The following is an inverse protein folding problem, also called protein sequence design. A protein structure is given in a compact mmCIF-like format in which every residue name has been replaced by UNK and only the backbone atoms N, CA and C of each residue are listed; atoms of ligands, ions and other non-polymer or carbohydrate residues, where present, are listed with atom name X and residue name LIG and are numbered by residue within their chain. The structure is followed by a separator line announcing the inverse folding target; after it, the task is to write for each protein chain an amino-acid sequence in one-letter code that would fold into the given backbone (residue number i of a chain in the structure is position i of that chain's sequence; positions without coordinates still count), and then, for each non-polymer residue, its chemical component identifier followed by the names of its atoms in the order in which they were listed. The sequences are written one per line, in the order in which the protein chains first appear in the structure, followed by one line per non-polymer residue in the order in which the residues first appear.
data_IF_937611385307
#
_entry.id   IF_937611385307
#
_cell.length_a   1.000
_cell.length_b   1.000
_cell.length_c   1.000
_cell.angle_alpha   90.00
_cell.angle_beta   90.00
_cell.angle_gamma   90.00
#
_symmetry.space_group_name_H-M   'P 1'
#
loop_
_entity.id
_entity.type
_entity.pdbx_description
1 polymer ?
#
# COMPACT_ATOMS: atom_id res chain seq x y z
N UNK A 1 -18.75 -60.72 -5.17
CA UNK A 1 -19.15 -61.06 -6.48
C UNK A 1 -19.37 -60.06 -7.49
N UNK A 2 -18.32 -59.88 -8.42
CA UNK A 2 -18.10 -59.46 -9.31
C UNK A 2 -18.78 -57.25 -9.17
N UNK A 3 -17.51 -56.63 -9.36
CA UNK A 3 -16.33 -56.11 -10.43
C UNK A 3 -16.99 -55.05 -11.03
N UNK A 4 -16.40 -53.79 -11.58
CA UNK A 4 -16.30 -53.04 -12.61
C UNK A 4 -16.93 -51.65 -12.08
N UNK A 5 -16.34 -50.50 -12.55
CA UNK A 5 -15.78 -49.91 -13.37
C UNK A 5 -17.06 -48.40 -14.17
N UNK A 6 -16.25 -47.57 -14.60
CA UNK A 6 -16.64 -46.32 -15.93
C UNK A 6 -17.45 -45.37 -15.81
N UNK A 7 -17.08 -44.64 -14.93
CA UNK A 7 -17.47 -43.27 -15.95
C UNK A 7 -17.39 -42.97 -17.10
N UNK A 8 -18.93 -42.29 -17.40
CA UNK A 8 -19.49 -42.09 -18.74
C UNK A 8 -20.10 -40.60 -18.58
N UNK A 9 -18.79 -39.71 -19.52
CA UNK A 9 -18.96 -38.47 -19.82
C UNK A 9 -20.57 -38.08 -21.11
N UNK A 10 -21.55 -37.24 -20.88
CA UNK A 10 -22.19 -36.97 -22.02
C UNK A 10 -21.20 -36.26 -23.01
N UNK A 11 -21.06 -36.77 -24.35
CA UNK A 11 -22.67 -37.46 -25.30
C UNK A 11 -23.40 -36.61 -26.10
N UNK A 12 -22.65 -35.90 -27.28
CA UNK A 12 -23.54 -35.29 -28.40
C UNK A 12 -23.64 -35.70 -29.61
N UNK A 13 -24.45 -35.99 -30.95
CA UNK A 13 -24.97 -36.76 -31.64
C UNK A 13 -24.04 -35.93 -33.13
N UNK A 14 -23.61 -36.96 -33.86
CA UNK A 14 -23.60 -36.64 -35.32
C UNK A 14 -24.22 -37.09 -36.11
N UNK A 15 -25.13 -37.25 -36.87
CA UNK A 15 -25.90 -38.57 -37.91
C UNK A 15 -25.40 -38.34 -39.33
N UNK A 16 -24.68 -39.34 -40.11
CA UNK A 16 -24.58 -39.95 -41.11
C UNK A 16 -25.15 -39.04 -42.52
N UNK A 17 -24.72 -39.03 -43.14
CA UNK A 17 -25.21 -38.92 -44.69
C UNK A 17 -24.23 -39.90 -45.52
N UNK A 18 -24.54 -40.74 -46.44
CA UNK A 18 -24.16 -41.72 -47.18
C UNK A 18 -22.89 -41.44 -48.24
N UNK A 19 -22.64 -42.10 -48.77
CA UNK A 19 -21.72 -42.09 -50.02
C UNK A 19 -22.30 -42.52 -51.02
N UNK A 20 -22.09 -41.97 -52.56
CA UNK A 20 -22.62 -42.16 -53.77
C UNK A 20 -21.75 -42.26 -54.79
N UNK A 21 -21.11 -43.55 -55.32
CA UNK A 21 -19.83 -43.20 -56.11
C UNK A 21 -20.58 -43.41 -57.80
N UNK A 22 -20.14 -42.56 -58.61
CA UNK A 22 -20.11 -42.57 -60.02
C UNK A 22 -18.68 -42.85 -60.48
N UNK A 23 -18.24 -43.91 -60.93
CA UNK A 23 -17.07 -43.69 -61.80
C UNK A 23 -17.03 -43.12 -63.17
N UNK A 24 -16.60 -42.35 -63.62
CA UNK A 24 -16.23 -42.07 -65.29
C UNK A 24 -14.92 -41.95 -65.74
N UNK A 25 -14.48 -42.93 -66.61
CA UNK A 25 -13.55 -42.57 -66.74
C UNK A 25 -12.78 -41.99 -67.45
N UNK A 26 -11.17 -41.77 -67.94
CA UNK A 26 -10.60 -40.26 -68.04
C UNK A 26 -10.28 -40.36 -69.74
N UNK A 27 -9.96 -39.64 -70.31
CA UNK A 27 -9.58 -39.75 -71.58
C UNK A 27 -8.08 -39.10 -71.34
N UNK A 28 -7.06 -39.32 -71.86
CA UNK A 28 -5.56 -38.83 -71.50
C UNK A 28 -4.96 -37.71 -71.68
N UNK A 29 -3.60 -37.45 -70.70
CA UNK A 29 -2.95 -36.35 -70.80
C UNK A 29 -2.65 -35.34 -72.38
N UNK A 30 -2.99 -34.27 -72.28
CA UNK A 30 -2.40 -33.44 -73.47
C UNK A 30 -1.92 -32.50 -72.36
N UNK A 31 -0.19 -32.92 -72.10
CA UNK A 31 0.69 -31.96 -71.85
C UNK A 31 0.53 -30.34 -71.95
N UNK A 32 0.39 -29.50 -71.02
CA UNK A 32 0.10 -28.21 -71.42
C UNK A 32 0.26 -27.21 -69.82
N UNK A 33 1.25 -26.94 -69.13
CA UNK A 33 1.32 -26.31 -68.00
C UNK A 33 0.84 -26.33 -66.93
N UNK A 34 1.65 -25.74 -65.95
CA UNK A 34 0.41 -25.83 -64.53
C UNK A 34 0.78 -27.24 -63.11
N UNK A 35 1.41 -27.65 -63.22
CA UNK A 35 2.11 -28.53 -62.21
C UNK A 35 2.73 -27.91 -60.92
N UNK A 36 3.25 -26.97 -61.27
CA UNK A 36 4.10 -25.98 -59.89
C UNK A 36 2.44 -24.98 -59.95
N UNK A 37 1.33 -24.82 -59.92
CA UNK A 37 0.28 -24.09 -59.39
C UNK A 37 -0.89 -24.56 -58.88
N UNK A 38 -0.73 -26.32 -58.86
CA UNK A 38 -1.78 -26.84 -58.30
C UNK A 38 -0.90 -26.90 -56.65
N UNK A 39 0.42 -27.48 -57.26
CA UNK A 39 1.29 -27.89 -55.67
C UNK A 39 1.48 -26.16 -55.09
N UNK A 40 1.46 -25.17 -55.88
CA UNK A 40 1.39 -23.87 -55.14
C UNK A 40 0.55 -23.45 -54.64
N UNK A 41 -0.88 -24.14 -55.41
CA UNK A 41 -2.13 -24.06 -54.34
C UNK A 41 -2.49 -23.92 -53.47
N UNK A 42 -2.39 -25.63 -53.22
CA UNK A 42 -2.31 -26.55 -52.28
C UNK A 42 -1.55 -26.14 -50.89
N UNK A 43 -0.80 -25.42 -51.07
CA UNK A 43 0.95 -25.00 -50.05
C UNK A 43 0.34 -23.60 -49.44
N UNK A 44 -0.21 -22.82 -50.89
CA UNK A 44 -0.66 -21.51 -50.73
C UNK A 44 -2.07 -21.46 -49.60
N UNK A 45 -3.04 -22.47 -49.79
CA UNK A 45 -4.41 -22.70 -48.98
C UNK A 45 -3.89 -23.25 -47.86
N UNK A 46 -3.10 -24.51 -47.52
CA UNK A 46 -2.61 -24.71 -46.18
C UNK A 46 -1.64 -23.73 -45.35
N UNK A 47 -1.14 -22.68 -46.08
CA UNK A 47 -0.36 -21.51 -45.18
C UNK A 47 -1.42 -20.53 -44.94
N UNK A 48 -2.19 -19.93 -45.86
CA UNK A 48 -3.52 -19.32 -45.75
C UNK A 48 -4.64 -19.72 -44.43
N UNK A 49 -4.94 -21.25 -44.28
CA UNK A 49 -5.54 -21.87 -43.33
C UNK A 49 -4.81 -21.42 -41.71
N UNK A 50 -3.36 -21.77 -41.97
CA UNK A 50 -2.90 -21.43 -40.17
C UNK A 50 -2.60 -20.13 -40.29
N UNK A 51 -2.26 -19.17 -41.20
CA UNK A 51 -2.60 -17.84 -40.78
C UNK A 51 -3.75 -17.16 -40.36
N UNK A 52 -4.90 -17.90 -40.85
CA UNK A 52 -6.07 -17.56 -40.08
C UNK A 52 -6.50 -18.17 -38.92
N UNK A 53 -6.04 -19.39 -38.65
CA UNK A 53 -5.96 -19.78 -37.43
C UNK A 53 -5.53 -19.42 -36.69
N UNK A 54 -3.47 -18.62 -36.26
CA UNK A 54 -2.70 -17.97 -36.21
C UNK A 54 -3.37 -16.26 -35.57
N UNK A 55 -4.23 -15.73 -36.41
CA UNK A 55 -4.96 -14.54 -36.12
C UNK A 55 -6.28 -14.58 -35.46
N UNK A 56 -7.07 -15.80 -35.55
CA UNK A 56 -7.98 -16.21 -34.66
C UNK A 56 -7.52 -16.35 -33.35
N UNK A 57 -6.32 -17.07 -32.39
CA UNK A 57 -5.61 -17.22 -31.72
C UNK A 57 -5.43 -15.66 -31.22
N UNK A 58 -4.35 -14.83 -31.82
CA UNK A 58 -3.84 -13.98 -31.43
C UNK A 58 -5.66 -12.43 -31.35
N UNK A 59 -6.31 -12.74 -32.16
CA UNK A 59 -7.84 -11.58 -31.97
C UNK A 59 -8.28 -12.17 -30.82
N UNK A 60 -8.36 -13.32 -30.03
CA UNK A 60 -8.93 -14.00 -28.97
C UNK A 60 -8.21 -13.18 -27.51
N UNK A 61 -6.47 -13.45 -27.60
CA UNK A 61 -6.21 -12.94 -26.69
C UNK A 61 -6.30 -11.43 -26.62
N UNK A 62 -6.56 -11.14 -27.35
CA UNK A 62 -6.78 -9.02 -27.57
C UNK A 62 -7.67 -8.73 -27.19
N UNK A 63 -9.07 -9.73 -27.52
CA UNK A 63 -10.59 -9.03 -26.61
C UNK A 63 -10.60 -9.33 -25.48
N UNK A 64 -9.69 -10.29 -24.97
CA UNK A 64 -9.40 -10.63 -23.34
C UNK A 64 -8.70 -9.99 -22.72
N UNK A 65 -7.00 -9.44 -23.40
CA UNK A 65 -6.77 -8.14 -23.07
C UNK A 65 -7.26 -6.88 -22.25
N UNK A 66 -8.09 -6.15 -23.80
CA UNK A 66 -8.70 -5.21 -23.81
C UNK A 66 -8.13 -4.09 -23.63
N UNK A 67 -6.53 -4.04 -23.83
CA UNK A 67 -6.13 -2.70 -23.76
C UNK A 67 -5.29 -2.37 -25.12
N UNK A 68 -5.57 -0.95 -25.15
CA UNK A 68 -4.74 0.17 -26.60
C UNK A 68 -4.15 -0.50 -26.86
N UNK A 69 -2.57 -0.69 -26.26
CA UNK A 69 -1.49 -1.59 -26.70
C UNK A 69 -1.95 -3.04 -27.24
N UNK A 70 -2.74 -4.11 -26.90
CA UNK A 70 -3.10 -5.28 -27.33
C UNK A 70 -4.02 -4.65 -28.75
N UNK A 71 -4.43 -3.90 -28.93
CA UNK A 71 -5.21 -3.75 -29.90
C UNK A 71 -4.27 -2.83 -30.85
N UNK A 72 -2.91 -2.13 -31.08
CA UNK A 72 -2.32 -1.64 -31.40
C UNK A 72 -1.52 -2.72 -32.19
N UNK A 73 -1.13 -3.59 -31.91
CA UNK A 73 0.04 -5.10 -31.77
C UNK A 73 -0.91 -6.11 -32.65
N UNK A 74 -1.77 -5.69 -32.58
CA UNK A 74 -2.99 -6.57 -33.68
C UNK A 74 -2.71 -6.35 -34.85
N UNK A 75 -3.18 -4.77 -34.91
CA UNK A 75 -3.64 -4.26 -36.44
C UNK A 75 -2.23 -3.53 -37.06
N UNK A 76 -0.92 -3.65 -36.58
CA UNK A 76 0.57 -3.73 -36.85
C UNK A 76 0.71 -5.28 -37.44
N UNK A 77 0.40 -6.03 -36.71
CA UNK A 77 0.52 -7.58 -37.14
C UNK A 77 -0.59 -8.14 -38.76
N UNK A 78 -1.63 -7.55 -38.45
CA UNK A 78 -2.50 -7.88 -39.72
C UNK A 78 -3.74 -6.62 -39.75
N UNK A 79 -2.95 -5.50 -40.84
CA UNK A 79 -3.42 -4.46 -41.06
C UNK A 79 -5.06 -4.59 -42.08
N UNK A 80 -4.68 -5.51 -42.56
CA UNK A 80 -6.11 -5.99 -43.61
C UNK A 80 -7.31 -7.21 -42.82
N UNK A 81 -6.73 -7.52 -42.01
CA UNK A 81 -7.14 -8.88 -40.94
C UNK A 81 -9.01 -8.37 -41.16
N UNK A 82 -9.55 -9.79 -40.87
CA UNK A 82 -11.05 -9.51 -40.90
C UNK A 82 -11.56 -8.70 -39.73
N UNK A 83 -10.89 -8.91 -38.32
CA UNK A 83 -10.99 -7.96 -37.40
C UNK A 83 -10.38 -6.92 -37.02
N UNK A 84 -9.54 -6.37 -38.05
CA UNK A 84 -8.76 -4.74 -38.37
C UNK A 84 -9.79 -3.78 -38.31
N UNK A 85 -10.74 -3.46 -38.67
CA UNK A 85 -12.05 -3.14 -38.86
C UNK A 85 -12.41 -2.78 -37.06
N UNK A 86 -13.34 -3.99 -36.34
CA UNK A 86 -13.28 -3.85 -35.44
C UNK A 86 -12.23 -3.79 -34.49
N UNK A 87 -10.85 -3.79 -34.37
CA UNK A 87 -9.86 -3.34 -33.49
C UNK A 87 -10.06 -1.94 -33.52
N UNK A 88 -9.70 -1.31 -35.10
CA UNK A 88 -9.13 0.17 -35.36
C UNK A 88 -10.74 0.56 -34.69
N UNK A 89 -11.90 0.19 -34.13
CA UNK A 89 -13.30 1.11 -33.16
C UNK A 89 -13.38 0.87 -31.86
N UNK A 90 -12.77 -0.42 -31.49
CA UNK A 90 -12.27 -0.55 -29.55
C UNK A 90 -11.05 0.57 -29.82
N UNK A 91 -10.18 0.84 -30.18
CA UNK A 91 -8.67 1.05 -30.12
C UNK A 91 -8.96 2.83 -30.00
N UNK A 92 -9.87 3.30 -31.09
CA UNK A 92 -10.26 4.56 -30.92
C UNK A 92 -11.30 4.66 -29.89
N UNK A 93 -11.92 3.94 -29.16
CA UNK A 93 -12.94 3.92 -28.17
C UNK A 93 -12.42 4.13 -26.40
N UNK A 94 -11.22 3.12 -26.80
CA UNK A 94 -9.72 3.24 -25.64
C UNK A 94 -9.07 4.68 -25.66
N UNK A 95 -8.72 4.79 -26.59
CA UNK A 95 -7.79 6.42 -27.02
C UNK A 95 -8.87 7.41 -26.57
N UNK A 96 -9.93 7.51 -27.30
CA UNK A 96 -11.28 8.78 -27.04
C UNK A 96 -11.15 8.85 -25.56
N UNK A 97 -11.39 7.43 -24.48
CA UNK A 97 -11.59 7.40 -23.37
C UNK A 97 -10.41 7.98 -22.79
N UNK A 98 -8.95 7.87 -22.86
CA UNK A 98 -8.04 7.99 -22.35
C UNK A 98 -7.90 9.89 -22.63
N UNK A 99 -8.25 10.51 -23.67
CA UNK A 99 -8.23 11.41 -23.69
C UNK A 99 -9.21 12.38 -23.07
N UNK A 100 -10.05 12.04 -23.29
CA UNK A 100 -11.76 12.48 -22.43
C UNK A 100 -10.79 12.72 -20.56
N UNK A 101 -10.10 11.16 -20.15
CA UNK A 101 -9.72 11.18 -18.58
C UNK A 101 -8.61 12.13 -18.90
N UNK A 102 -7.53 12.58 -19.69
CA UNK A 102 -6.58 13.65 -19.34
C UNK A 102 -7.28 14.82 -19.86
N UNK A 103 -7.56 15.17 -20.52
CA UNK A 103 -8.87 16.49 -20.80
C UNK A 103 -9.26 16.74 -19.07
N UNK A 104 -9.87 15.89 -18.59
CA UNK A 104 -10.53 16.04 -17.18
C UNK A 104 -9.83 16.32 -16.22
N UNK A 105 -8.75 15.32 -15.73
CA UNK A 105 -7.41 15.94 -15.25
C UNK A 105 -7.04 16.85 -15.45
N UNK A 106 -6.58 17.85 -16.41
CA UNK A 106 -5.98 18.95 -17.04
C UNK A 106 -7.61 20.20 -16.19
N UNK A 107 -8.60 19.93 -16.48
CA UNK A 107 -9.82 20.45 -16.09
C UNK A 107 -9.78 20.65 -14.44
N UNK A 108 -9.34 19.62 -14.01
CA UNK A 108 -9.85 19.58 -12.32
C UNK A 108 -7.61 20.42 -11.88
N UNK A 109 -6.88 20.49 -12.68
CA UNK A 109 -5.38 21.29 -12.56
C UNK A 109 -5.59 22.56 -12.18
N UNK A 110 -5.94 22.95 -13.47
CA UNK A 110 -6.57 24.20 -13.76
C UNK A 110 -7.66 25.33 -12.76
N UNK A 111 -8.33 24.00 -12.00
CA UNK A 111 -8.77 24.54 -10.71
C UNK A 111 -8.23 25.03 -9.65
N UNK A 112 -6.66 24.78 -9.95
CA UNK A 112 -6.18 25.37 -8.39
C UNK A 112 -6.37 25.06 -7.01
N UNK A 113 -7.33 23.52 -7.28
CA UNK A 113 -7.47 23.10 -5.59
C UNK A 113 -6.53 22.87 -4.80
N UNK A 114 -6.78 24.09 -3.39
CA UNK A 114 -6.15 23.70 -2.05
C UNK A 114 -6.47 22.64 -1.49
N UNK A 115 -5.28 22.22 -0.69
CA UNK A 115 -5.47 21.17 0.30
C UNK A 115 -7.09 21.24 0.85
N UNK A 116 -7.41 22.16 1.22
CA UNK A 116 -8.68 22.31 2.09
C UNK A 116 -10.06 22.39 1.21
N UNK A 117 -9.82 22.78 -0.48
CA UNK A 117 -10.93 22.48 -1.16
C UNK A 117 -11.10 21.28 -1.11
N UNK A 118 -9.85 20.14 -1.71
CA UNK A 118 -9.52 18.51 -1.51
C UNK A 118 -9.98 17.91 -0.52
N UNK A 119 -9.42 18.53 0.64
CA UNK A 119 -10.54 17.81 2.11
C UNK A 119 -12.14 17.82 2.06
N UNK A 120 -12.26 19.61 1.73
CA UNK A 120 -13.92 19.70 1.39
C UNK A 120 -14.64 18.79 0.80
N UNK A 121 -13.59 18.48 -0.38
CA UNK A 121 -14.15 17.55 -1.65
C UNK A 121 -14.88 16.03 -0.99
N UNK A 122 -13.73 15.50 -0.03
CA UNK A 122 -13.50 14.15 -0.05
C UNK A 122 -15.36 14.28 1.54
N UNK A 123 -14.79 14.85 2.02
CA UNK A 123 -15.73 15.27 3.72
C UNK A 123 -17.14 15.48 2.64
N UNK A 124 -17.44 15.65 1.48
CA UNK A 124 -18.90 16.06 0.31
C UNK A 124 -18.45 14.64 -0.30
N UNK A 125 -17.96 13.85 -0.58
CA UNK A 125 -18.36 12.49 -1.49
C UNK A 125 -18.59 11.80 -0.20
N UNK A 126 -17.91 11.85 1.01
CA UNK A 126 -18.30 10.91 2.26
C UNK A 126 -19.94 11.09 2.89
N UNK A 127 -20.04 12.30 2.64
CA UNK A 127 -21.25 12.45 3.36
C UNK A 127 -22.40 12.17 2.52
N UNK A 128 -22.27 11.83 0.96
CA UNK A 128 -23.47 11.47 -0.04
C UNK A 128 -23.10 10.04 -0.08
N UNK A 129 -22.30 9.49 0.70
CA UNK A 129 -22.16 7.78 0.41
C UNK A 129 -21.41 7.10 -0.75
N UNK A 130 -20.51 8.37 -1.01
CA UNK A 130 -19.48 7.52 -2.43
C UNK A 130 -18.34 7.38 -1.36
N UNK A 131 -17.90 8.00 -0.06
CA UNK A 131 -16.44 7.67 -0.19
C UNK A 131 -16.60 7.00 1.18
N UNK A 132 -15.58 6.21 1.09
CA UNK A 132 -15.52 5.16 2.83
C UNK A 132 -14.42 5.39 3.08
N UNK A 133 -13.32 5.76 3.10
CA UNK A 133 -11.79 6.00 2.91
C UNK A 133 -11.74 7.11 4.19
N UNK A 134 -10.39 7.23 4.50
CA UNK A 134 -10.07 8.71 5.03
C UNK A 134 -9.84 9.72 4.23
N UNK A 135 -10.34 10.60 4.93
CA UNK A 135 -10.04 12.18 4.63
C UNK A 135 -8.68 13.28 4.83
N UNK A 136 -8.41 12.89 3.78
CA UNK A 136 -6.41 13.25 3.89
C UNK A 136 -6.31 14.05 2.76
N UNK A 137 -7.15 14.87 1.80
CA UNK A 137 -7.40 15.95 0.65
C UNK A 137 -6.12 15.55 -0.34
N UNK A 138 -5.73 13.79 -0.52
CA UNK A 138 -4.64 13.45 -1.60
C UNK A 138 -5.96 12.61 -2.41
N UNK A 139 -5.66 13.08 -3.39
CA UNK A 139 -6.68 12.07 -4.67
C UNK A 139 -6.04 11.51 -5.32
N UNK A 140 -5.99 10.16 -4.19
CA UNK A 140 -5.52 9.33 -5.08
C UNK A 140 -6.34 7.96 -5.47
N UNK A 141 -6.42 7.02 -6.03
CA UNK A 141 -7.20 5.89 -6.56
C UNK A 141 -8.61 5.73 -5.70
N UNK A 142 -8.72 5.97 -4.62
CA UNK A 142 -9.87 5.97 -3.96
C UNK A 142 -10.71 6.74 -4.03
N UNK A 143 -10.16 8.44 -3.91
CA UNK A 143 -10.63 9.93 -4.53
C UNK A 143 -11.41 9.68 -5.25
N UNK A 144 -11.00 9.14 -6.84
CA UNK A 144 -10.82 8.97 -8.20
C UNK A 144 -11.88 7.91 -8.87
N UNK A 145 -11.80 6.94 -7.87
CA UNK A 145 -13.12 5.87 -7.75
C UNK A 145 -14.72 6.48 -6.94
N UNK A 146 -14.40 7.42 -5.67
CA UNK A 146 -15.51 7.82 -5.29
C UNK A 146 -15.80 9.42 -6.04
N UNK A 147 -15.25 9.77 -7.07
CA UNK A 147 -15.75 11.06 -7.43
C UNK A 147 -16.51 10.61 -8.78
N UNK A 148 -15.85 8.83 -9.28
CA UNK A 148 -16.30 8.10 -10.67
C UNK A 148 -17.98 8.02 -10.31
N UNK A 149 -17.93 6.80 -9.22
CA UNK A 149 -19.45 7.16 -9.12
C UNK A 149 -20.23 7.72 -8.35
N UNK A 150 -19.94 9.13 -7.90
CA UNK A 150 -20.57 9.88 -7.69
C UNK A 150 -21.33 11.12 -9.15
N UNK A 151 -20.04 11.06 -10.47
CA UNK A 151 -20.61 11.16 -11.54
C UNK A 151 -21.45 10.41 -12.12
N UNK A 152 -21.46 8.79 -12.23
CA UNK A 152 -22.23 8.13 -12.76
C UNK A 152 -23.81 8.01 -12.10
N UNK A 153 -23.87 8.30 -10.58
CA UNK A 153 -25.13 8.50 -9.65
C UNK A 153 -25.92 9.91 -10.50
N UNK A 154 -24.85 10.59 -10.58
CA UNK A 154 -25.60 12.21 -12.01
C UNK A 154 -25.64 11.77 -12.89
N UNK A 155 -25.62 10.69 -13.81
CA UNK A 155 -25.87 10.63 -15.17
C UNK A 155 -24.65 11.59 -15.92
N UNK A 156 -23.05 11.77 -15.09
CA UNK A 156 -22.00 12.70 -15.62
C UNK A 156 -21.32 11.27 -16.41
N UNK A 157 -20.29 12.04 -17.01
CA UNK A 157 -19.13 10.98 -17.51
C UNK A 157 -18.16 10.97 -16.47
N UNK A 158 -17.73 9.70 -16.33
CA UNK A 158 -17.32 8.95 -14.87
C UNK A 158 -15.85 8.84 -15.09
N UNK A 159 -15.46 10.45 -15.40
CA UNK A 159 -13.91 10.51 -15.66
C UNK A 159 -12.98 10.57 -14.38
N UNK A 160 -13.82 10.42 -13.12
CA UNK A 160 -13.33 10.32 -11.79
C UNK A 160 -12.66 11.65 -11.21
N UNK A 161 -12.41 12.85 -12.29
CA UNK A 161 -11.62 14.09 -11.92
C UNK A 161 -13.15 14.96 -12.22
N UNK A 162 -12.62 16.35 -11.46
CA UNK A 162 -13.94 17.00 -10.86
C UNK A 162 -13.61 18.50 -12.22
N UNK A 163 -14.59 18.79 -12.92
CA UNK A 163 -14.46 20.21 -13.15
C UNK A 163 -14.95 21.47 -12.67
N UNK A 164 -15.23 22.30 -13.02
CA UNK A 164 -15.90 23.49 -12.26
C UNK A 164 -17.09 23.34 -12.25
N UNK A 165 -17.75 23.01 -13.00
CA UNK A 165 -19.41 23.44 -12.80
C UNK A 165 -19.77 22.14 -11.71
N UNK A 166 -19.16 20.49 -12.15
CA UNK A 166 -19.14 19.68 -11.34
C UNK A 166 -18.98 19.79 -9.64
N UNK A 167 -17.87 20.37 -9.54
CA UNK A 167 -17.36 21.07 -8.30
C UNK A 167 -18.89 22.20 -7.35
N UNK A 168 -18.97 22.44 -8.01
CA UNK A 168 -19.89 23.64 -7.68
C UNK A 168 -21.72 23.09 -7.13
N UNK A 169 -21.97 21.77 -8.44
CA UNK A 169 -22.94 20.85 -8.30
C UNK A 169 -22.13 20.33 -6.96
N UNK A 170 -21.18 19.22 -6.92
CA UNK A 170 -20.91 18.67 -5.35
C UNK A 170 -21.10 19.29 -4.25
N UNK A 171 -20.31 20.86 -4.22
CA UNK A 171 -20.72 21.19 -2.92
C UNK A 171 -21.66 21.78 -2.74
N UNK A 172 -22.75 21.94 -3.83
CA UNK A 172 -24.32 22.38 -3.44
C UNK A 172 -24.49 23.80 -3.32
N UNK A 173 -23.33 24.41 -3.64
CA UNK A 173 -23.64 26.02 -4.01
C UNK A 173 -23.82 26.68 -5.00
N UNK A 174 -25.32 26.53 -4.77
CA UNK A 174 -26.10 27.21 -5.95
C UNK A 174 -26.08 28.75 -5.40
N UNK A 175 -25.20 29.43 -6.44
CA UNK A 175 -25.30 31.39 -6.39
C UNK A 175 -24.98 32.39 -5.01
N UNK A 176 -23.64 31.78 -5.39
CA UNK A 176 -23.01 33.37 -4.98
C UNK A 176 -21.38 33.17 -5.48
N UNK A 177 -21.44 34.67 -5.54
CA UNK A 177 -19.80 34.93 -6.08
C UNK A 177 -18.97 34.80 -5.11
N UNK A 178 -17.33 34.46 -5.00
CA UNK A 178 -16.61 34.37 -3.68
C UNK A 178 -16.84 35.89 -2.51
N UNK A 179 -17.16 35.39 -2.08
CA UNK A 179 -17.39 36.19 -0.80
C UNK A 179 -15.69 36.12 0.16
N UNK A 180 -15.66 37.31 0.86
CA UNK A 180 -13.99 36.92 1.52
C UNK A 180 -14.49 36.17 2.29
N UNK A 181 -13.46 35.40 3.08
CA UNK A 181 -13.37 34.12 3.88
C UNK A 181 -14.11 34.76 5.58
N UNK A 182 -14.64 33.59 5.64
CA UNK A 182 -15.41 34.10 7.22
C UNK A 182 -14.30 34.08 8.56
N UNK A 183 -14.34 34.74 9.52
CA UNK A 183 -13.46 34.47 10.24
C UNK A 183 -13.16 33.20 11.09
N UNK A 184 -11.41 33.23 10.83
CA UNK A 184 -10.74 31.97 11.18
C UNK A 184 -11.57 31.59 12.57
N UNK A 185 -12.66 30.33 12.56
CA UNK A 185 -12.53 30.03 13.81
C UNK A 185 -11.32 29.07 14.46
N UNK A 186 -10.72 29.83 15.50
CA UNK A 186 -9.63 29.14 16.15
C UNK A 186 -10.38 27.53 16.58
N UNK A 187 -10.15 26.62 15.85
CA UNK A 187 -10.51 25.40 16.14
C UNK A 187 -9.22 24.56 16.00
N UNK A 188 -8.23 24.07 16.80
CA UNK A 188 -6.85 23.96 17.89
C UNK A 188 -6.59 22.66 16.83
N UNK A 189 -7.36 21.79 16.34
CA UNK A 189 -7.09 20.64 15.78
C UNK A 189 -7.22 21.12 14.27
N UNK A 190 -8.18 21.59 13.44
CA UNK A 190 -7.99 22.22 12.17
C UNK A 190 -6.49 23.36 12.34
N UNK A 191 -6.08 24.10 13.46
CA UNK A 191 -4.95 24.78 12.80
C UNK A 191 -3.79 23.78 13.14
N UNK A 192 -4.36 22.90 13.74
CA UNK A 192 -2.62 21.66 14.04
C UNK A 192 -2.27 21.15 12.91
N UNK A 193 -3.51 20.36 11.92
CA UNK A 193 -3.36 19.78 10.77
C UNK A 193 -3.19 21.02 9.73
N UNK A 194 -3.16 21.84 9.44
CA UNK A 194 -2.64 23.02 8.44
C UNK A 194 -1.82 23.23 8.76
N UNK A 195 -0.74 23.09 10.41
CA UNK A 195 0.44 23.48 10.45
C UNK A 195 1.19 22.34 9.95
N UNK A 196 0.59 21.13 10.30
CA UNK A 196 1.50 19.71 9.34
C UNK A 196 1.53 19.61 7.98
N UNK A 197 0.30 20.38 7.51
CA UNK A 197 0.30 20.65 6.02
C UNK A 197 1.45 21.66 5.61
N UNK A 198 1.19 22.83 5.74
CA UNK A 198 2.30 23.22 6.28
C UNK A 198 4.22 23.25 6.15
N UNK A 199 3.78 22.23 6.46
CA UNK A 199 5.25 21.34 6.36
C UNK A 199 6.14 20.65 5.51
N UNK A 200 5.14 20.32 4.52
CA UNK A 200 5.29 19.99 2.89
C UNK A 200 5.83 18.79 3.41
N UNK A 201 5.87 17.93 3.93
CA UNK A 201 6.88 16.79 4.12
C UNK A 201 6.46 15.73 3.54
N UNK A 202 7.70 15.00 2.63
CA UNK A 202 7.76 14.31 1.90
C UNK A 202 7.79 12.72 2.24
N UNK A 203 7.39 12.13 1.39
CA UNK A 203 7.16 10.67 1.45
C UNK A 203 8.28 10.06 3.06
N UNK A 204 9.55 9.90 2.25
CA UNK A 204 10.56 9.72 2.90
C UNK A 204 10.60 10.38 4.71
N UNK A 205 10.28 11.55 4.61
CA UNK A 205 9.98 12.21 5.74
C UNK A 205 8.85 12.01 7.01
N UNK A 206 7.92 11.20 6.23
CA UNK A 206 7.11 10.65 6.63
C UNK A 206 7.09 9.08 7.15
N UNK A 207 7.86 8.65 7.07
CA UNK A 207 8.22 7.59 6.86
C UNK A 207 9.14 7.17 8.28
N UNK A 208 10.14 8.23 8.28
CA UNK A 208 11.18 8.83 9.27
C UNK A 208 10.13 8.96 10.19
N UNK A 209 8.99 9.61 10.57
CA UNK A 209 8.32 10.07 11.63
C UNK A 209 7.62 8.63 11.77
N UNK A 210 6.88 7.85 11.10
CA UNK A 210 6.43 6.40 11.45
C UNK A 210 7.51 5.47 12.17
N UNK A 211 8.48 5.62 11.74
CA UNK A 211 9.92 4.66 12.37
C UNK A 211 10.27 5.19 14.05
N UNK A 212 10.60 6.88 13.75
CA UNK A 212 10.53 7.34 15.32
C UNK A 212 9.45 6.65 16.23
N UNK A 213 8.23 6.76 15.66
CA UNK A 213 7.11 6.66 16.57
C UNK A 213 6.75 5.11 17.20
N UNK A 214 7.55 4.44 15.90
CA UNK A 214 7.76 2.63 16.03
C UNK A 214 8.92 2.34 17.34
N UNK A 215 9.91 3.37 17.24
CA UNK A 215 10.81 3.34 17.95
C UNK A 215 10.60 3.58 19.50
N UNK A 216 9.49 4.62 19.57
CA UNK A 216 9.43 4.82 21.10
C UNK A 216 8.37 4.20 21.37
N UNK A 217 7.50 3.09 20.75
CA UNK A 217 6.65 2.30 21.26
C UNK A 217 5.25 2.36 20.67
N UNK A 218 4.85 3.44 19.92
CA UNK A 218 3.62 3.52 19.51
C UNK A 218 3.41 2.88 18.25
N UNK A 219 2.51 1.80 17.93
CA UNK A 219 2.25 1.34 16.55
C UNK A 219 1.30 1.90 15.75
N UNK A 220 1.73 2.43 14.74
CA UNK A 220 1.57 2.68 13.80
C UNK A 220 0.60 2.15 12.49
N UNK A 221 0.31 1.31 12.25
CA UNK A 221 0.16 -0.06 11.67
C UNK A 221 1.77 -0.04 10.38
N UNK A 222 2.60 -0.03 11.06
CA UNK A 222 3.78 0.29 10.25
C UNK A 222 3.99 1.37 9.32
N UNK A 223 5.68 1.39 8.76
CA UNK A 223 6.05 2.56 8.49
C UNK A 223 5.86 3.34 6.35
N UNK A 224 5.19 3.14 6.29
CA UNK A 224 4.80 3.12 4.61
C UNK A 224 4.36 4.75 4.10
N UNK A 225 5.27 5.41 4.99
CA UNK A 225 4.58 7.04 4.37
C UNK A 225 3.65 7.46 4.51
N UNK A 226 2.31 6.83 4.69
CA UNK A 226 1.17 7.41 4.82
C UNK A 226 0.40 7.16 6.00
N UNK A 227 0.20 8.72 6.39
CA UNK A 227 -0.43 8.99 7.86
C UNK A 227 -2.08 8.80 7.93
N UNK A 228 -2.19 7.42 8.13
CA UNK A 228 -3.56 6.62 8.18
C UNK A 228 -4.31 6.95 9.14
N UNK A 229 -5.19 6.28 10.17
CA UNK A 229 -5.91 6.39 11.42
C UNK A 229 -4.79 5.40 12.25
N UNK A 230 -3.98 4.82 11.78
CA UNK A 230 -2.99 4.06 12.84
C UNK A 230 -2.11 4.90 13.12
N UNK A 231 -1.48 5.72 12.36
CA UNK A 231 -0.45 6.83 12.66
C UNK A 231 -1.21 8.10 13.50
N UNK A 232 -1.71 8.39 13.29
CA UNK A 232 -3.19 9.49 13.74
C UNK A 232 -2.91 9.40 15.03
N UNK A 233 -3.50 8.04 15.37
CA UNK A 233 -3.64 7.84 17.04
C UNK A 233 -2.19 7.39 17.69
N UNK A 234 -1.23 7.05 17.15
CA UNK A 234 0.34 7.23 17.43
C UNK A 234 0.78 8.42 17.54
N UNK A 235 0.68 9.19 16.90
CA UNK A 235 0.62 10.90 17.08
C UNK A 235 -0.17 11.33 18.24
N UNK A 236 -1.69 10.91 18.18
CA UNK A 236 -1.96 11.50 19.86
C UNK A 236 -1.47 10.67 21.21
N UNK A 237 -1.55 9.66 21.03
CA UNK A 237 -0.61 8.71 22.16
C UNK A 237 0.73 9.10 22.85
N UNK A 238 1.45 9.50 21.99
CA UNK A 238 2.58 10.59 22.35
C UNK A 238 2.63 11.97 22.19
N UNK A 239 1.80 12.15 21.88
CA UNK A 239 1.23 13.97 22.28
C UNK A 239 0.54 13.74 23.54
N UNK A 240 -0.14 12.84 24.61
CA UNK A 240 -1.17 12.78 25.21
C UNK A 240 0.49 12.05 26.11
N UNK A 241 1.61 11.71 26.43
CA UNK A 241 2.24 11.01 27.19
C UNK A 241 3.68 12.19 26.90
N UNK A 242 3.50 12.96 25.97
CA UNK A 242 4.37 14.04 26.49
C UNK A 242 3.68 15.52 26.59
N UNK A 243 2.64 15.44 27.69
CA UNK A 243 1.67 16.74 27.90
C UNK A 243 0.96 17.49 27.10
N UNK A 244 1.71 17.33 25.75
CA UNK A 244 0.83 18.20 24.64
C UNK A 244 -0.56 17.66 23.88
N UNK A 245 -0.89 18.69 23.42
CA UNK A 245 -2.41 18.43 23.42
C UNK A 245 -2.58 17.73 22.04
N UNK A 246 -3.51 16.47 22.50
CA UNK A 246 -3.20 15.18 21.56
C UNK A 246 -4.26 15.60 20.28
N UNK A 247 -3.80 16.41 19.47
CA UNK A 247 -4.68 16.74 18.04
C UNK A 247 -4.50 15.83 16.85
N UNK A 248 -3.23 14.80 17.00
CA UNK A 248 -3.06 13.76 15.98
C UNK A 248 -2.36 14.33 15.17
N UNK A 249 -2.00 15.30 14.95
CA UNK A 249 -1.33 16.05 13.46
C UNK A 249 0.24 16.98 14.43
N UNK A 250 1.36 17.05 13.78
CA UNK A 250 2.53 17.25 14.10
C UNK A 250 2.81 18.55 13.75
N UNK A 251 3.28 19.36 14.47
CA UNK A 251 3.98 20.78 13.89
C UNK A 251 5.70 20.50 13.87
N UNK A 252 6.11 21.66 13.05
CA UNK A 252 7.50 21.65 12.64
C UNK A 252 8.47 21.21 13.91
N UNK A 253 8.05 21.89 14.96
CA UNK A 253 8.70 21.56 16.68
C UNK A 253 8.38 20.44 17.04
N UNK A 254 7.20 19.49 16.79
CA UNK A 254 6.91 18.56 17.15
C UNK A 254 7.92 16.85 16.94
N UNK A 255 8.06 17.45 15.35
CA UNK A 255 8.59 16.17 14.52
C UNK A 255 10.15 16.18 15.08
N UNK A 256 11.27 17.82 15.32
CA UNK A 256 12.00 17.54 16.09
C UNK A 256 12.26 17.17 17.20
N UNK A 257 11.14 17.62 18.83
CA UNK A 257 11.04 17.20 19.55
C UNK A 257 10.99 15.34 19.96
N UNK A 258 10.17 14.85 18.61
CA UNK A 258 9.64 13.10 18.04
C UNK A 258 10.79 12.31 17.99
N UNK A 259 11.86 13.05 16.81
CA UNK A 259 12.81 12.46 16.73
C UNK A 259 13.82 12.30 17.71
N UNK A 260 14.49 14.04 18.77
CA UNK A 260 15.06 13.63 19.92
C UNK A 260 14.72 12.84 20.59
N UNK A 261 13.51 12.66 20.99
CA UNK A 261 13.02 11.54 21.69
C UNK A 261 13.21 9.99 21.04
N UNK A 262 13.18 9.46 20.16
CA UNK A 262 13.45 8.41 19.18
C UNK A 262 15.30 8.15 19.53
N UNK A 263 15.92 8.97 19.12
CA UNK A 263 17.20 8.86 19.08
C UNK A 263 17.67 8.81 20.30
N UNK A 264 16.76 9.52 21.36
CA UNK A 264 17.25 9.49 23.11
C UNK A 264 17.36 7.60 22.99
N UNK A 265 15.55 7.15 22.84
CA UNK A 265 15.39 5.64 23.42
C UNK A 265 16.45 4.88 22.71
N UNK A 266 16.89 5.10 21.21
CA UNK A 266 17.36 4.62 20.74
C UNK A 266 19.25 4.25 21.10
N UNK A 267 19.90 5.70 21.96
CA UNK A 267 20.31 5.79 22.58
C UNK A 267 20.95 4.89 23.90
N UNK A 268 19.54 5.00 24.47
CA UNK A 268 19.48 3.96 25.75
C UNK A 268 19.46 2.23 25.63
N UNK A 269 18.74 1.88 24.15
CA UNK A 269 18.72 0.57 23.88
C UNK A 269 20.08 0.49 23.81
N UNK A 270 20.93 1.14 22.85
CA UNK A 270 22.45 0.77 22.70
C UNK A 270 23.26 0.94 23.85
N UNK A 271 22.81 1.53 24.97
CA UNK A 271 23.55 1.76 25.78
C UNK A 271 23.37 0.72 26.68
N UNK A 272 22.43 0.06 27.05
CA UNK A 272 21.89 -1.43 27.59
C UNK A 272 22.28 -2.85 27.23
N UNK A 273 22.83 -2.26 25.55
CA UNK A 273 23.32 -3.35 25.20
C UNK A 273 24.73 -3.77 25.24
N UNK A 274 25.20 -2.41 24.94
CA UNK A 274 26.90 -2.40 25.78
C UNK A 274 27.01 -2.63 26.94
N UNK A 275 26.35 -2.07 27.90
CA UNK A 275 26.37 -2.36 29.24
C UNK A 275 26.05 -4.26 29.82
N UNK A 276 25.04 -4.75 28.98
CA UNK A 276 24.94 -5.92 28.31
C UNK A 276 25.96 -6.85 28.76
N UNK A 277 26.87 -6.49 27.44
CA UNK A 277 28.44 -7.01 27.28
C UNK A 277 29.27 -6.94 28.18
N UNK A 278 29.75 -5.97 28.74
CA UNK A 278 30.47 -5.19 29.88
C UNK A 278 30.27 -6.28 31.51
N UNK A 279 29.09 -6.69 31.14
CA UNK A 279 28.54 -7.58 32.45
C UNK A 279 28.69 -8.93 32.43
N UNK A 280 28.68 -9.50 30.69
CA UNK A 280 29.35 -10.90 30.54
C UNK A 280 30.58 -10.68 30.60
N UNK A 281 31.24 -9.41 30.03
CA UNK A 281 32.61 -9.87 29.90
C UNK A 281 33.15 -9.65 31.44
N UNK A 282 32.39 -9.40 32.86
CA UNK A 282 32.92 -9.98 34.01
C UNK A 282 33.01 -11.49 34.57
N UNK A 283 32.60 -12.27 33.89
CA UNK A 283 32.61 -13.67 33.66
C UNK A 283 32.40 -13.86 35.13
N UNK A 284 31.03 -13.76 35.70
CA UNK A 284 30.85 -13.78 37.15
C UNK A 284 30.60 -15.26 37.20
N UNK A 285 30.77 -15.98 37.96
CA UNK A 285 30.16 -17.39 38.18
C UNK A 285 28.59 -17.40 38.82
N UNK A 286 27.67 -18.50 38.20
CA UNK A 286 26.33 -18.36 38.84
C UNK A 286 26.50 -18.47 39.99
N UNK A 287 27.13 -18.74 40.97
CA UNK A 287 27.23 -18.74 42.09
C UNK A 287 27.01 -17.34 43.06
N UNK A 288 28.11 -16.12 42.13
CA UNK A 288 28.48 -14.99 42.46
C UNK A 288 26.77 -14.25 41.94
N UNK A 289 27.04 -14.62 41.03
CA UNK A 289 25.53 -13.74 40.28
C UNK A 289 24.01 -14.08 41.87
N UNK A 290 24.06 -15.22 42.42
CA UNK A 290 23.29 -15.65 43.41
C UNK A 290 23.41 -14.78 44.70
N UNK A 291 24.56 -14.54 44.94
CA UNK A 291 25.18 -13.62 46.20
C UNK A 291 24.53 -12.36 45.72
N UNK A 292 25.17 -11.56 44.26
CA UNK A 292 24.56 -10.21 44.28
C UNK A 292 22.72 -10.10 44.69
N UNK A 293 21.97 -11.28 43.96
CA UNK A 293 20.90 -11.58 44.34
C UNK A 293 20.22 -11.36 45.74
N UNK A 294 20.88 -11.99 46.48
CA UNK A 294 20.51 -12.05 48.26
C UNK A 294 20.92 -10.68 48.85
N UNK A 295 21.96 -9.93 47.75
CA UNK A 295 22.39 -8.22 48.31
C UNK A 295 21.51 -7.61 48.32
N UNK A 296 20.64 -7.87 47.15
CA UNK A 296 19.82 -7.28 46.40
C UNK A 296 17.91 -7.41 46.80
N UNK A 297 18.41 -8.41 47.83
CA UNK A 297 17.21 -8.92 48.16
C UNK A 297 17.07 -8.44 50.10
N UNK A 298 18.18 -8.26 50.47
CA UNK A 298 18.14 -7.73 51.71
C UNK A 298 18.17 -6.21 51.72
N UNK A 299 18.71 -6.05 50.78
CA UNK A 299 18.81 -4.31 50.66
C UNK A 299 17.40 -3.80 50.19
N UNK A 300 16.19 -5.07 49.72
CA UNK A 300 14.83 -4.67 49.33
C UNK A 300 14.59 -4.38 48.28
N UNK A 301 15.49 -4.34 46.95
CA UNK A 301 15.02 -4.05 45.98
C UNK A 301 14.75 -5.38 44.65
N UNK A 302 14.74 -6.77 45.35
CA UNK A 302 14.41 -7.59 45.02
C UNK A 302 13.92 -8.88 45.79
N UNK A 303 12.72 -9.20 45.28
CA UNK A 303 11.80 -9.88 46.08
C UNK A 303 11.74 -11.55 45.57
N UNK A 304 11.71 -12.31 45.96
CA UNK A 304 12.49 -13.89 45.78
C UNK A 304 13.47 -14.75 46.52
N UNK A 305 13.57 -15.64 45.97
CA UNK A 305 14.84 -16.29 45.84
C UNK A 305 16.09 -15.68 44.57
N UNK A 306 17.17 -16.31 45.77
CA UNK A 306 18.58 -15.85 44.64
C UNK A 306 18.91 -16.98 43.98
N UNK A 307 18.56 -17.40 42.67
CA UNK A 307 18.88 -18.43 41.95
C UNK A 307 20.03 -18.35 40.67
N UNK A 308 20.90 -17.18 40.74
CA UNK A 308 22.26 -16.70 40.11
C UNK A 308 21.77 -16.71 38.64
N UNK A 309 20.42 -16.34 38.48
CA UNK A 309 19.85 -16.18 36.89
C UNK A 309 19.17 -14.89 36.71
N UNK A 310 19.64 -13.76 36.09
CA UNK A 310 19.43 -12.28 35.98
C UNK A 310 18.54 -11.63 35.08
N UNK A 311 16.99 -12.27 35.24
CA UNK A 311 16.06 -12.24 34.40
C UNK A 311 15.40 -10.59 34.56
N UNK A 312 14.34 -10.34 33.92
CA UNK A 312 13.98 -9.07 34.33
C UNK A 312 13.79 -8.43 35.71
N UNK A 313 13.11 -9.45 36.38
CA UNK A 313 13.10 -8.85 37.86
C UNK A 313 14.19 -8.29 38.35
N UNK A 314 15.32 -9.32 38.05
CA UNK A 314 16.92 -9.16 38.78
C UNK A 314 17.06 -7.47 38.38
N UNK A 315 17.14 -7.32 36.57
CA UNK A 315 17.42 -6.14 35.95
C UNK A 315 16.60 -4.76 36.38
N UNK A 316 15.29 -5.08 36.68
CA UNK A 316 14.86 -3.83 37.50
C UNK A 316 15.31 -3.63 38.83
N UNK A 317 15.20 -4.48 39.65
CA UNK A 317 16.46 -4.42 41.09
C UNK A 317 17.29 -3.91 40.24
N UNK A 318 18.59 -3.88 39.87
CA UNK A 318 19.53 -3.39 39.72
C UNK A 318 19.45 -2.00 39.00
N UNK A 319 18.68 -1.70 38.32
CA UNK A 319 17.86 -0.44 37.47
C UNK A 319 18.05 0.38 38.87
N UNK A 320 16.50 -0.21 39.87
CA UNK A 320 16.63 0.89 41.07
C UNK A 320 17.29 1.45 41.79
N UNK A 321 18.24 0.13 41.85
CA UNK A 321 19.81 0.31 43.28
C UNK A 321 20.52 1.24 42.33
N UNK A 322 20.90 1.42 41.12
CA UNK A 322 21.52 2.11 40.23
C UNK A 322 21.04 3.44 40.12
N UNK A 323 19.76 4.01 40.30
CA UNK A 323 19.52 5.23 40.34
C UNK A 323 18.96 5.50 41.88
N UNK A 324 18.91 4.71 42.82
CA UNK A 324 19.16 5.39 44.31
C UNK A 324 20.29 5.41 44.64
N UNK A 325 21.96 5.44 43.90
CA UNK A 325 22.96 5.23 44.15
C UNK A 325 23.31 6.45 43.47
N UNK A 326 22.27 7.10 42.51
CA UNK A 326 22.80 8.52 41.72
C UNK A 326 23.71 7.90 40.30
N UNK A 327 23.36 6.42 39.92
CA UNK A 327 23.91 5.91 39.14
C UNK A 327 23.50 5.79 37.45
N UNK A 328 23.89 5.79 36.49
CA UNK A 328 22.95 5.82 35.52
C UNK A 328 22.03 3.79 35.13
N UNK A 329 21.23 4.30 35.12
CA UNK A 329 19.73 2.93 35.39
C UNK A 329 19.99 1.85 34.06
N UNK A 330 21.46 1.11 34.22
CA UNK A 330 21.21 0.95 32.82
C UNK A 330 20.23 -0.90 33.34
N UNK A 331 20.20 -1.16 34.57
CA UNK A 331 20.10 -2.87 34.56
C UNK A 331 21.09 -3.61 34.55
N UNK A 332 22.20 -3.48 34.31
CA UNK A 332 23.48 -4.15 34.07
C UNK A 332 24.47 -3.38 35.01
N UNK A 333 25.48 -4.43 35.18
CA UNK A 333 26.48 -4.01 36.67
C UNK A 333 27.87 -4.30 35.92
N UNK A 334 28.75 -3.13 36.29
CA UNK A 334 29.95 -2.93 35.83
C UNK A 334 31.00 -3.73 36.94
N UNK A 335 32.03 -3.69 37.35
CA UNK A 335 33.11 -4.64 37.66
C UNK A 335 33.03 -3.81 39.07
N UNK A 336 33.24 -2.56 39.54
CA UNK A 336 33.48 -1.42 40.20
C UNK A 336 31.64 -1.75 40.91
N UNK A 337 30.64 -1.62 40.88
CA UNK A 337 29.23 -1.24 40.69
C UNK A 337 29.51 -2.96 41.70
N UNK A 338 29.34 -3.87 41.31
CA UNK A 338 29.60 -5.46 41.78
C UNK A 338 30.46 -5.25 43.19
N UNK A 339 31.67 -4.54 43.07
CA UNK A 339 32.09 -4.11 44.60
C UNK A 339 31.34 -3.55 45.91
N UNK A 340 31.01 -2.62 45.24
CA UNK A 340 30.27 -1.19 45.85
C UNK A 340 28.92 -1.84 46.32
N UNK A 341 28.16 -3.01 45.79
CA UNK A 341 26.99 -3.89 46.14
C UNK A 341 27.37 -4.55 47.05
N UNK A 342 28.16 -5.43 47.13
CA UNK A 342 28.82 -6.56 47.80
C UNK A 342 29.05 -5.48 49.21
N UNK A 343 29.59 -4.25 49.64
CA UNK A 343 30.09 -3.71 50.37
C UNK A 343 28.87 -3.43 51.04
N UNK A 344 27.66 -2.78 50.25
CA UNK A 344 26.78 -1.89 50.61
C UNK A 344 26.00 -2.18 51.93
N UNK A 345 26.49 -1.97 53.46
CA UNK A 345 24.86 -2.53 54.34
C UNK A 345 23.63 -1.58 54.76
N UNK A 346 23.05 -2.46 54.60
CA UNK A 346 21.70 -1.39 54.79
C UNK A 346 22.26 -0.09 55.85
N UNK A 347 21.77 0.60 55.68
CA UNK A 347 21.65 1.61 56.37
C UNK A 347 20.11 1.95 57.15
#
# INVERSE_FOLDING_TARGET
MLQREGEIVRGFCFPLVTASMVSIAAPSVHADQNLGEVIGTIARTVLEQQQAAHEQALWAGVVENGSAAAYRQYLDAYPQGPNAKSAREQLAKLEAAAAATNRAAQAEAALALTQADRVAIQRRLDALGFYKTSIDGVFGAGTRRSIAAWQESRKLPSTGYLNAEQLRLLLGRAGSTPAPAPPVVDNPVTSAAQAELNLGLTRPQRVQIQRDLIALGYDTNGADGLFGAGTREAIRAWQRNTGQRATGYVTAAQVGALRSDAEARGSEALGGRAAAIDEDLLGLTRSERAEIQQRLIGLGYLKGQADGVFGASTRNAISRWQGDNGLDESGYLTAEQVRTLREQVRR
#
